data_IF_809343748569
#
_entry.id   IF_809343748569
#
_cell.length_a   1.000
_cell.length_b   1.000
_cell.length_c   1.000
_cell.angle_alpha   90.00
_cell.angle_beta   90.00
_cell.angle_gamma   90.00
#
_symmetry.space_group_name_H-M   'P 1'
#
loop_
_entity.id
_entity.type
_entity.pdbx_description
1 polymer ?
#
# COMPACT_ATOMS: atom_id res chain seq x y z
N UNK A 1 -5.41 1.67 1.18
CA UNK A 1 -3.53 1.69 1.41
C UNK A 1 -3.40 1.39 -0.59
N UNK A 2 -2.51 2.07 -0.92
CA UNK A 2 -2.29 1.63 -2.72
C UNK A 2 -0.60 1.21 -2.30
N UNK A 3 0.01 0.46 -3.09
CA UNK A 3 1.05 0.12 -3.30
C UNK A 3 1.44 -0.54 -4.92
N UNK A 4 2.85 0.20 -5.41
CA UNK A 4 3.57 -0.18 -6.23
C UNK A 4 4.51 -1.17 -6.43
N UNK A 5 4.41 -2.28 -7.61
CA UNK A 5 5.74 -3.01 -7.20
C UNK A 5 6.38 -2.48 -8.75
N UNK A 6 7.76 -2.86 -7.91
CA UNK A 6 8.83 -1.96 -9.15
C UNK A 6 9.84 -3.09 -9.09
N UNK A 7 10.01 -3.25 -10.30
CA UNK A 7 11.26 -4.11 -10.49
C UNK A 7 12.61 -3.38 -11.10
N UNK A 8 13.23 -2.90 -10.09
CA UNK A 8 15.14 -2.30 -10.03
C UNK A 8 16.12 -2.98 -10.88
N UNK A 9 16.74 -2.18 -11.58
CA UNK A 9 18.16 -2.94 -12.02
C UNK A 9 17.83 -3.69 -13.34
N UNK A 10 16.92 -2.95 -13.78
CA UNK A 10 16.02 -3.64 -15.43
C UNK A 10 17.57 -4.09 -16.29
N UNK A 11 18.29 -2.68 -16.07
CA UNK A 11 19.80 -3.28 -17.17
C UNK A 11 20.31 -4.24 -16.83
N UNK A 12 20.56 -4.26 -15.69
CA UNK A 12 21.28 -5.76 -15.44
C UNK A 12 20.59 -6.82 -15.70
N UNK A 13 19.34 -7.49 -15.39
CA UNK A 13 18.72 -8.04 -16.48
C UNK A 13 18.61 -8.36 -17.98
N UNK A 14 18.40 -6.98 -18.45
CA UNK A 14 18.36 -7.39 -20.01
C UNK A 14 20.36 -7.41 -20.15
N UNK A 15 20.91 -7.09 -19.58
CA UNK A 15 22.19 -7.84 -19.95
C UNK A 15 22.48 -9.38 -19.94
N UNK A 16 21.91 -9.53 -18.53
CA UNK A 16 21.84 -11.61 -18.18
C UNK A 16 21.60 -12.23 -19.28
N UNK A 17 20.04 -11.35 -19.58
CA UNK A 17 18.51 -12.18 -20.90
C UNK A 17 19.67 -11.98 -22.14
N UNK A 18 20.16 -11.13 -22.66
CA UNK A 18 20.21 -9.92 -24.14
C UNK A 18 21.57 -10.76 -24.79
N UNK A 19 22.48 -11.56 -24.30
CA UNK A 19 22.83 -12.53 -24.63
C UNK A 19 22.54 -14.02 -25.63
N UNK A 20 21.24 -14.27 -25.50
CA UNK A 20 20.40 -15.32 -25.75
C UNK A 20 19.15 -14.55 -26.96
N UNK A 21 19.33 -13.09 -27.26
CA UNK A 21 18.12 -12.58 -27.89
C UNK A 21 19.08 -11.59 -28.83
N UNK A 22 18.28 -11.79 -30.51
CA UNK A 22 18.72 -11.11 -31.58
C UNK A 22 18.43 -9.10 -31.41
N UNK A 23 17.35 -8.90 -30.17
CA UNK A 23 16.96 -7.28 -29.97
C UNK A 23 16.69 -7.46 -28.96
N UNK A 24 17.21 -5.95 -27.98
CA UNK A 24 16.47 -5.06 -27.14
C UNK A 24 14.75 -5.86 -26.59
N UNK A 25 14.38 -5.63 -27.82
CA UNK A 25 12.65 -5.77 -27.34
C UNK A 25 12.39 -7.01 -27.47
N UNK A 26 12.72 -8.31 -28.34
CA UNK A 26 12.95 -9.42 -27.36
C UNK A 26 13.41 -10.02 -26.28
N UNK A 27 14.59 -9.27 -26.05
CA UNK A 27 15.04 -9.55 -24.53
C UNK A 27 14.21 -9.00 -23.30
N UNK A 28 13.47 -7.56 -23.72
CA UNK A 28 12.72 -6.96 -22.65
C UNK A 28 11.25 -7.77 -22.25
N UNK A 29 10.63 -8.16 -23.86
CA UNK A 29 9.05 -8.87 -23.92
C UNK A 29 9.40 -10.67 -22.95
N UNK A 30 10.67 -10.80 -23.10
CA UNK A 30 10.73 -12.13 -22.49
C UNK A 30 10.88 -11.57 -20.94
N UNK A 31 11.90 -10.98 -20.98
CA UNK A 31 12.02 -10.36 -18.99
C UNK A 31 10.55 -10.11 -18.72
N UNK A 32 9.81 -9.02 -19.30
CA UNK A 32 8.58 -8.71 -19.04
C UNK A 32 7.81 -9.86 -18.51
N UNK A 33 7.58 -11.10 -19.59
CA UNK A 33 6.82 -12.20 -19.41
C UNK A 33 7.33 -13.30 -18.17
N UNK A 34 8.80 -13.08 -18.08
CA UNK A 34 9.11 -14.38 -17.08
C UNK A 34 9.25 -13.60 -15.73
N UNK A 35 9.59 -12.53 -15.48
CA UNK A 35 9.82 -11.85 -14.20
C UNK A 35 8.55 -10.93 -13.90
N UNK A 36 7.70 -11.03 -14.60
CA UNK A 36 5.90 -10.78 -14.41
C UNK A 36 5.40 -11.76 -13.77
N UNK A 37 5.59 -13.05 -14.32
CA UNK A 37 5.00 -14.27 -13.96
C UNK A 37 5.33 -14.54 -12.47
N UNK A 38 6.79 -14.67 -12.20
CA UNK A 38 7.28 -14.62 -10.93
C UNK A 38 6.49 -14.02 -9.64
N UNK A 39 6.98 -12.10 -10.68
CA UNK A 39 6.01 -11.67 -9.68
C UNK A 39 4.55 -11.94 -8.88
N UNK A 40 3.59 -12.32 -9.94
CA UNK A 40 2.21 -12.90 -9.71
C UNK A 40 2.61 -13.81 -8.34
N UNK A 41 3.19 -15.01 -8.88
CA UNK A 41 3.29 -15.50 -8.31
C UNK A 41 3.70 -15.87 -6.95
N UNK A 42 4.78 -15.17 -6.44
CA UNK A 42 5.07 -14.33 -4.96
C UNK A 42 3.98 -13.44 -5.06
N UNK A 43 3.41 -12.69 -5.26
CA UNK A 43 2.35 -11.94 -4.63
C UNK A 43 1.04 -12.46 -4.63
N UNK A 44 0.71 -13.23 -5.19
CA UNK A 44 -0.36 -14.48 -4.57
C UNK A 44 0.02 -15.16 -3.38
N UNK A 45 1.40 -15.86 -3.35
CA UNK A 45 1.64 -16.62 -1.98
C UNK A 45 1.87 -15.46 -0.92
N UNK A 46 2.13 -14.32 -0.69
CA UNK A 46 2.34 -13.28 0.40
C UNK A 46 0.79 -12.72 -0.01
N UNK A 47 -0.38 -12.96 -0.48
CA UNK A 47 -1.41 -13.02 -0.11
C UNK A 47 -2.45 -14.02 0.46
N UNK A 48 -2.37 -14.90 0.41
CA UNK A 48 -2.55 -15.95 0.81
C UNK A 48 -2.10 -15.82 2.47
N UNK A 49 -0.60 -16.03 2.64
CA UNK A 49 -0.15 -15.66 3.94
C UNK A 49 -0.92 -14.59 4.48
N UNK A 50 -0.99 -13.56 4.07
CA UNK A 50 -2.19 -12.23 4.66
C UNK A 50 -3.71 -12.79 5.06
N UNK A 51 -4.24 -13.55 3.95
CA UNK A 51 -5.83 -13.73 4.15
C UNK A 51 -5.30 -15.00 5.27
N UNK A 52 -4.49 -16.15 5.55
CA UNK A 52 -4.57 -17.18 6.25
C UNK A 52 -4.39 -16.46 8.06
N UNK A 53 -4.08 -14.96 7.97
CA UNK A 53 -3.99 -14.32 9.40
C UNK A 53 -4.90 -13.06 9.26
N UNK A 54 -6.14 -13.23 8.57
CA UNK A 54 -7.14 -12.49 8.64
C UNK A 54 -7.13 -10.96 8.29
N UNK A 55 -5.97 -10.89 7.77
CA UNK A 55 -5.68 -9.15 7.06
C UNK A 55 -6.43 -9.39 5.44
N UNK A 56 -7.43 -9.09 5.55
CA UNK A 56 -8.44 -9.87 4.00
C UNK A 56 -8.15 -8.19 3.18
N UNK A 57 -7.57 -7.00 3.68
CA UNK A 57 -7.64 -5.82 2.85
C UNK A 57 -6.24 -6.02 2.28
N UNK A 58 -5.01 -6.62 2.77
CA UNK A 58 -3.62 -6.42 2.76
C UNK A 58 -3.59 -7.46 2.00
N UNK A 59 -4.26 -8.89 1.91
CA UNK A 59 -4.57 -9.97 0.70
C UNK A 59 -4.98 -9.49 -0.65
N UNK A 60 -6.05 -8.56 -0.80
CA UNK A 60 -6.62 -8.03 -2.16
C UNK A 60 -5.31 -6.94 -2.50
N UNK A 61 -5.28 -6.11 -1.65
CA UNK A 61 -3.77 -5.54 -2.65
C UNK A 61 -2.93 -6.18 -3.11
N UNK A 62 -2.32 -6.70 -2.43
CA UNK A 62 -1.62 -7.77 -2.77
C UNK A 62 -1.88 -8.45 -4.50
N UNK A 63 -3.08 -8.87 -4.63
CA UNK A 63 -3.05 -9.74 -5.73
C UNK A 63 -3.60 -8.49 -6.68
N UNK A 64 -3.83 -7.61 -6.73
CA UNK A 64 -4.36 -6.49 -7.53
C UNK A 64 -2.31 -5.88 -8.15
N UNK A 65 -1.45 -6.67 -7.42
CA UNK A 65 -0.02 -6.38 -7.62
C UNK A 65 0.34 -7.70 -8.96
N UNK A 66 -0.25 -7.38 -10.02
CA UNK A 66 0.18 -8.65 -10.75
C UNK A 66 1.46 -8.05 -11.95
N UNK A 67 1.46 -6.76 -11.99
CA UNK A 67 2.32 -6.27 -12.73
C UNK A 67 3.29 -5.23 -12.30
N UNK A 68 4.77 -5.89 -12.38
CA UNK A 68 5.94 -5.10 -11.72
C UNK A 68 6.15 -4.08 -13.38
N UNK A 69 6.32 -2.07 -12.21
CA UNK A 69 7.01 -1.56 -13.14
C UNK A 69 8.99 -1.87 -13.38
N UNK A 70 8.92 -2.17 -14.70
CA UNK A 70 10.70 -2.50 -14.54
C UNK A 70 10.82 -1.15 -14.82
N UNK A 71 11.58 -0.64 -14.02
CA UNK A 71 12.81 0.33 -13.67
C UNK A 71 14.20 0.35 -13.29
N UNK A 72 15.28 1.18 -14.06
CA UNK A 72 16.54 1.27 -13.65
C UNK A 72 17.14 2.82 -13.35
N UNK A 73 17.40 2.80 -12.56
CA UNK A 73 18.79 4.15 -12.28
C UNK A 73 20.02 4.14 -13.25
N UNK A 74 20.61 3.10 -13.37
CA UNK A 74 21.56 3.18 -13.90
C UNK A 74 21.32 3.65 -15.76
N UNK A 75 20.56 3.23 -16.43
CA UNK A 75 19.85 3.86 -17.83
C UNK A 75 19.14 5.18 -17.68
N UNK A 76 18.84 5.37 -16.78
CA UNK A 76 18.34 7.08 -16.37
C UNK A 76 19.66 7.49 -16.47
N UNK A 77 20.77 7.31 -15.42
CA UNK A 77 21.86 8.29 -15.69
C UNK A 77 22.70 8.37 -17.38
N UNK A 78 22.79 7.32 -18.39
CA UNK A 78 23.03 6.87 -19.26
C UNK A 78 22.16 7.65 -19.83
N UNK A 79 20.84 7.99 -20.34
CA UNK A 79 20.44 8.91 -20.46
C UNK A 79 20.43 10.34 -20.46
N UNK A 80 20.68 11.10 -18.97
CA UNK A 80 20.29 12.06 -18.60
C UNK A 80 21.93 12.57 -17.62
N UNK A 81 22.67 11.91 -17.52
CA UNK A 81 23.78 12.61 -17.02
C UNK A 81 25.11 12.46 -17.66
N UNK A 82 25.88 13.50 -17.92
CA UNK A 82 27.50 13.40 -18.29
C UNK A 82 28.01 12.78 -17.96
N UNK A 83 28.88 11.71 -18.66
CA UNK A 83 29.70 10.75 -18.44
C UNK A 83 30.91 10.77 -17.49
N UNK A 84 30.89 11.87 -16.93
CA UNK A 84 31.84 12.19 -16.33
C UNK A 84 31.75 11.79 -14.70
N UNK A 85 30.28 11.73 -14.34
CA UNK A 85 29.56 11.50 -13.46
C UNK A 85 29.00 10.13 -12.86
N UNK A 86 29.57 9.52 -14.44
CA UNK A 86 29.39 8.17 -13.91
C UNK A 86 30.39 6.99 -13.22
N UNK A 87 29.90 6.60 -11.93
CA UNK A 87 30.55 5.69 -11.19
C UNK A 87 31.43 4.99 -12.14
N UNK A 88 32.40 3.64 -11.37
CA UNK A 88 32.98 2.79 -12.22
C UNK A 88 32.71 1.54 -13.10
N UNK A 89 30.96 1.10 -11.60
CA UNK A 89 30.37 0.28 -11.95
C UNK A 89 29.03 0.70 -13.04
N UNK A 90 28.75 1.58 -13.11
CA UNK A 90 27.99 2.83 -14.20
C UNK A 90 28.49 2.29 -15.24
N UNK A 91 29.59 3.05 -15.47
CA UNK A 91 30.75 2.98 -16.81
C UNK A 91 30.72 1.70 -17.25
N UNK A 92 30.92 0.45 -16.31
CA UNK A 92 31.08 -0.89 -16.64
C UNK A 92 30.02 -1.72 -17.59
N UNK A 93 28.65 -1.55 -16.66
CA UNK A 93 27.22 -2.06 -17.37
C UNK A 93 27.49 -1.27 -18.40
N UNK A 94 27.33 0.23 -18.65
CA UNK A 94 27.11 0.78 -19.85
C UNK A 94 28.12 0.09 -21.23
N UNK A 95 29.19 -0.13 -20.55
CA UNK A 95 29.89 -0.45 -21.98
C UNK A 95 30.00 -2.03 -22.12
N UNK A 96 29.42 -2.76 -20.80
CA UNK A 96 28.87 -4.47 -21.13
C UNK A 96 27.63 -4.11 -22.00
N UNK A 97 26.78 -3.66 -21.56
CA UNK A 97 25.35 -3.63 -22.44
C UNK A 97 25.87 -3.15 -23.72
N UNK A 98 26.25 -2.34 -24.22
CA UNK A 98 26.63 -1.91 -25.63
C UNK A 98 27.42 -2.93 -26.41
N UNK A 99 28.46 -3.45 -25.73
CA UNK A 99 29.03 -4.46 -26.33
C UNK A 99 28.50 -5.91 -26.85
N UNK A 100 27.35 -5.97 -25.65
CA UNK A 100 26.72 -6.94 -25.91
C UNK A 100 25.61 -7.08 -27.29
N UNK A 101 25.09 -5.74 -27.14
CA UNK A 101 23.85 -5.36 -28.07
C UNK A 101 24.85 -5.04 -29.32
N UNK A 102 26.23 -4.87 -29.30
CA UNK A 102 26.98 -5.03 -30.63
C UNK A 102 27.07 -6.56 -31.24
N UNK A 103 27.15 -6.96 -30.20
CA UNK A 103 27.71 -8.79 -30.74
C UNK A 103 26.77 -9.32 -31.15
N UNK A 104 25.44 -9.02 -29.90
CA UNK A 104 24.48 -10.07 -30.35
C UNK A 104 23.39 -9.45 -31.00
N UNK A 105 22.70 -8.30 -31.22
CA UNK A 105 21.87 -7.37 -31.61
C UNK A 105 21.83 -6.82 -33.28
N UNK A 106 22.77 -7.58 -34.00
CA UNK A 106 23.07 -7.15 -35.50
C UNK A 106 23.74 -5.87 -35.43
N UNK A 107 24.74 -5.67 -34.94
CA UNK A 107 25.82 -4.46 -34.56
C UNK A 107 24.95 -3.32 -34.02
N UNK A 108 24.15 -3.45 -33.49
CA UNK A 108 22.91 -2.79 -32.78
C UNK A 108 23.53 -1.97 -31.91
N UNK A 109 23.29 -0.07 -31.68
CA UNK A 109 24.07 0.60 -30.61
C UNK A 109 22.70 0.86 -29.88
N UNK A 110 23.08 0.94 -28.68
CA UNK A 110 21.76 1.30 -28.16
C UNK A 110 22.12 2.99 -28.02
N UNK A 111 20.92 3.66 -28.41
CA UNK A 111 20.74 5.04 -28.32
C UNK A 111 20.52 5.36 -26.75
N UNK A 112 20.27 6.85 -26.86
CA UNK A 112 19.98 7.90 -25.73
C UNK A 112 18.26 7.21 -25.50
N UNK A 113 17.23 7.32 -26.82
CA UNK A 113 16.16 6.80 -26.71
C UNK A 113 15.87 5.21 -26.09
N UNK A 114 16.80 4.31 -26.47
CA UNK A 114 16.65 3.24 -25.86
C UNK A 114 16.87 3.36 -24.43
N UNK A 115 18.11 4.48 -23.82
CA UNK A 115 18.21 4.04 -22.51
C UNK A 115 17.04 4.83 -21.59
N UNK A 116 16.57 5.99 -21.97
CA UNK A 116 15.30 6.56 -21.46
C UNK A 116 14.13 5.34 -21.37
N UNK A 117 13.93 4.66 -22.37
CA UNK A 117 12.72 3.38 -22.41
C UNK A 117 13.52 2.54 -21.22
N UNK A 118 14.42 2.11 -21.32
CA UNK A 118 14.61 0.96 -20.54
C UNK A 118 14.73 1.61 -18.64
N UNK A 119 15.35 3.14 -18.99
CA UNK A 119 14.96 3.79 -17.48
C UNK A 119 13.72 3.62 -17.34
N UNK A 120 12.44 4.22 -18.11
CA UNK A 120 10.78 3.77 -17.64
C UNK A 120 10.57 4.72 -16.25
N UNK A 121 11.17 5.44 -15.85
CA UNK A 121 10.96 6.70 -14.83
C UNK A 121 9.70 7.43 -15.18
N UNK A 122 9.22 7.21 -16.29
CA UNK A 122 8.07 7.90 -17.06
C UNK A 122 7.01 7.46 -15.98
N UNK A 123 6.95 5.82 -16.21
CA UNK A 123 5.99 5.00 -15.93
C UNK A 123 5.86 4.89 -14.13
N UNK A 124 7.22 5.10 -13.55
CA UNK A 124 7.46 5.48 -12.01
C UNK A 124 6.71 6.29 -11.77
N UNK A 125 7.12 7.88 -12.14
CA UNK A 125 6.86 8.88 -11.78
C UNK A 125 4.93 8.80 -12.05
N UNK A 126 4.49 8.51 -13.23
CA UNK A 126 3.19 8.03 -13.12
C UNK A 126 2.22 7.56 -12.23
N UNK A 127 2.74 6.56 -11.97
CA UNK A 127 2.12 5.34 -10.99
C UNK A 127 2.48 5.87 -9.45
N UNK A 128 3.53 6.85 -9.32
CA UNK A 128 3.42 7.18 -8.02
C UNK A 128 2.51 8.89 -7.88
N UNK A 129 2.56 9.16 -8.68
CA UNK A 129 1.55 10.78 -8.83
C UNK A 129 -0.07 9.78 -8.55
N UNK A 130 -0.25 8.65 -9.25
CA UNK A 130 -1.87 8.42 -8.88
C UNK A 130 -1.52 8.03 -7.94
N UNK A 131 -0.93 7.00 -7.44
CA UNK A 131 -0.72 6.39 -5.81
C UNK A 131 -1.00 7.69 -4.86
N UNK A 132 -0.53 8.46 -5.25
CA UNK A 132 -0.44 10.05 -4.43
C UNK A 132 -1.68 10.47 -4.13
N UNK A 133 -2.25 10.72 -5.55
CA UNK A 133 -3.56 11.18 -5.87
C UNK A 133 -4.72 10.71 -5.28
N UNK A 134 -4.97 9.17 -5.16
CA UNK A 134 -5.76 8.09 -4.40
C UNK A 134 -5.87 8.49 -3.01
N UNK A 135 -4.27 8.47 -2.02
CA UNK A 135 -4.25 8.75 -1.22
C UNK A 135 -4.55 9.83 -0.34
N UNK A 136 -4.42 10.63 -1.15
CA UNK A 136 -5.26 12.32 -0.62
C UNK A 136 -6.80 12.04 -0.82
N UNK A 137 -7.12 11.30 -2.19
CA UNK A 137 -8.85 10.99 -2.03
C UNK A 137 -9.11 10.25 -0.90
N UNK A 138 -8.63 9.27 -0.49
CA UNK A 138 -9.05 8.00 0.31
C UNK A 138 -8.96 8.77 1.53
N UNK A 139 -8.02 9.84 2.03
CA UNK A 139 -7.56 10.14 3.23
C UNK A 139 -8.63 11.75 3.50
N UNK A 140 -9.57 11.62 2.44
CA UNK A 140 -10.53 13.27 2.69
C UNK A 140 -11.76 12.12 2.46
N UNK A 141 -12.07 11.42 1.84
CA UNK A 141 -13.41 10.22 2.50
C UNK A 141 -13.01 10.04 3.58
N UNK A 142 -12.29 9.44 3.90
CA UNK A 142 -12.22 8.94 5.40
C UNK A 142 -12.44 9.76 6.80
N UNK A 143 -11.96 11.26 6.16
CA UNK A 143 -11.95 12.69 7.17
C UNK A 143 -13.72 12.50 7.15
N UNK A 144 -14.18 12.92 5.76
CA UNK A 144 -15.88 12.87 5.55
C UNK A 144 -16.56 12.06 6.30
N UNK A 145 -16.15 10.79 6.51
CA UNK A 145 -17.02 10.02 7.14
C UNK A 145 -16.76 9.47 8.76
N UNK A 146 -15.68 10.16 8.90
CA UNK A 146 -15.42 10.00 10.57
C UNK A 146 -16.41 10.76 11.37
N UNK A 147 -16.96 11.95 10.88
CA UNK A 147 -17.81 12.90 11.72
C UNK A 147 -19.43 12.42 11.91
N UNK A 148 -20.36 11.54 10.82
CA UNK A 148 -21.20 10.95 10.31
C UNK A 148 -21.34 9.66 11.62
N UNK A 149 -19.74 9.10 11.11
CA UNK A 149 -19.72 7.75 11.87
C UNK A 149 -19.52 7.99 13.44
N UNK A 150 -19.01 8.36 14.27
CA UNK A 150 -19.08 9.44 15.31
C UNK A 150 -20.47 9.74 16.45
N UNK A 151 -21.28 10.44 15.00
CA UNK A 151 -22.55 10.74 15.52
C UNK A 151 -23.68 9.72 15.55
N UNK A 152 -23.17 8.44 14.70
CA UNK A 152 -24.03 7.38 14.66
C UNK A 152 -23.82 6.53 15.89
N UNK A 153 -22.32 6.41 16.27
CA UNK A 153 -22.01 5.76 17.53
C UNK A 153 -22.67 6.54 18.62
N UNK A 154 -22.75 7.65 18.95
CA UNK A 154 -23.00 8.38 19.84
C UNK A 154 -24.42 8.56 19.72
N UNK A 155 -24.93 8.43 18.70
CA UNK A 155 -26.65 8.39 18.90
C UNK A 155 -27.09 6.84 19.51
N UNK A 156 -26.48 5.67 18.92
CA UNK A 156 -26.74 4.59 19.19
C UNK A 156 -25.95 4.28 20.92
N UNK A 157 -25.00 5.03 21.57
CA UNK A 157 -24.94 4.97 22.70
C UNK A 157 -25.77 5.46 23.85
N UNK A 158 -26.33 6.61 23.22
CA UNK A 158 -27.76 7.13 23.87
C UNK A 158 -28.85 6.30 23.69
N UNK A 159 -29.47 5.70 23.08
CA UNK A 159 -30.24 4.92 22.82
C UNK A 159 -30.18 3.83 24.27
N UNK A 160 -29.13 3.49 23.78
CA UNK A 160 -28.66 2.24 24.67
C UNK A 160 -28.99 2.46 26.30
N UNK A 161 -27.95 4.05 26.75
CA UNK A 161 -28.35 4.74 27.92
C UNK A 161 -29.63 4.72 28.15
N UNK A 162 -30.59 5.45 27.44
CA UNK A 162 -32.22 6.01 27.80
C UNK A 162 -32.53 4.34 27.94
N UNK A 163 -32.40 3.35 27.03
CA UNK A 163 -33.06 2.25 27.39
C UNK A 163 -32.71 1.37 29.12
N UNK A 164 -31.58 1.50 29.21
CA UNK A 164 -31.17 0.54 30.11
C UNK A 164 -31.20 1.35 30.97
N UNK A 165 -31.78 2.64 31.44
CA UNK A 165 -32.03 3.94 32.61
C UNK A 165 -33.83 3.44 32.63
N UNK A 166 -34.14 3.55 32.09
CA UNK A 166 -35.98 3.17 31.44
C UNK A 166 -36.31 1.76 31.85
N UNK A 167 -35.44 0.99 31.57
CA UNK A 167 -35.91 -0.58 32.15
C UNK A 167 -34.99 -0.53 33.97
N UNK A 168 -34.53 0.26 33.86
CA UNK A 168 -33.64 0.78 35.45
C UNK A 168 -34.82 1.19 36.33
N UNK A 169 -35.23 2.43 36.30
CA UNK A 169 -36.59 2.70 36.15
C UNK A 169 -37.55 2.01 36.88
N UNK A 170 -38.02 1.08 35.85
CA UNK A 170 -39.76 0.23 35.60
C UNK A 170 -38.88 -1.28 36.49
N UNK A 171 -37.55 -1.43 37.48
CA UNK A 171 -37.43 -2.22 38.38
C UNK A 171 -37.48 -1.80 39.36
N UNK A 172 -36.97 -0.66 39.43
CA UNK A 172 -36.84 -0.02 40.60
C UNK A 172 -38.57 0.47 41.40
N UNK A 173 -39.09 0.36 40.28
CA UNK A 173 -40.56 0.30 40.90
C UNK A 173 -41.18 -0.44 41.31
N UNK A 174 -40.42 -1.77 40.93
CA UNK A 174 -41.20 -3.31 41.15
C UNK A 174 -40.13 -3.65 42.98
N UNK A 175 -38.75 -3.46 43.12
CA UNK A 175 -38.42 -3.82 43.71
C UNK A 175 -38.71 -3.40 45.22
N UNK A 176 -38.12 -3.92 46.69
CA UNK A 176 -38.12 -3.25 48.03
C UNK A 176 -37.47 -2.58 48.03
N UNK A 177 -37.31 -1.28 48.82
CA UNK A 177 -36.76 -0.30 48.90
C UNK A 177 -34.76 -0.48 49.98
N UNK A 178 -34.75 -1.91 50.49
CA UNK A 178 -34.11 -2.21 51.16
C UNK A 178 -32.70 -2.85 50.46
N UNK A 179 -33.04 -3.02 48.82
CA UNK A 179 -32.13 -3.58 47.82
C UNK A 179 -31.39 -1.99 47.17
N UNK A 180 -31.84 -1.01 47.31
CA UNK A 180 -31.56 0.39 46.69
C UNK A 180 -30.23 0.41 46.67
N UNK A 181 -30.07 0.90 47.69
CA UNK A 181 -28.29 1.16 48.15
C UNK A 181 -27.41 0.39 47.36
N UNK A 182 -27.32 -1.18 47.52
CA UNK A 182 -26.54 -2.30 47.22
C UNK A 182 -26.16 -1.77 45.35
N UNK A 183 -27.90 -1.62 44.67
CA UNK A 183 -27.81 -1.26 42.96
C UNK A 183 -27.17 -0.18 42.84
N UNK A 184 -27.41 1.05 43.85
CA UNK A 184 -27.42 2.55 43.12
C UNK A 184 -25.43 2.52 42.90
N UNK A 185 -24.89 2.04 43.76
CA UNK A 185 -23.26 1.63 43.48
C UNK A 185 -23.21 0.80 42.42
N UNK A 186 -23.47 0.05 42.16
CA UNK A 186 -23.48 -1.14 40.99
C UNK A 186 -24.05 0.12 39.54
N UNK A 187 -24.88 0.57 39.76
CA UNK A 187 -25.38 1.83 38.82
C UNK A 187 -24.13 2.69 38.21
N UNK A 188 -23.59 3.42 39.49
CA UNK A 188 -22.59 4.25 39.67
C UNK A 188 -21.41 3.60 38.82
N UNK A 189 -21.11 2.09 39.58
CA UNK A 189 -19.68 1.91 38.52
C UNK A 189 -19.91 1.25 36.97
N UNK A 190 -21.12 1.20 36.67
CA UNK A 190 -21.33 1.23 35.79
C UNK A 190 -21.48 2.46 34.18
N UNK A 191 -21.93 3.74 35.18
CA UNK A 191 -21.71 4.34 34.15
C UNK A 191 -20.38 5.32 34.24
N UNK A 192 -19.54 4.82 35.05
CA UNK A 192 -18.13 4.95 35.30
C UNK A 192 -17.11 4.51 34.33
N UNK A 193 -17.86 3.16 33.99
CA UNK A 193 -16.77 2.32 32.88
C UNK A 193 -17.50 2.63 31.60
N UNK A 194 -18.67 3.13 31.37
CA UNK A 194 -18.92 3.70 30.17
C UNK A 194 -18.36 5.17 29.71
N UNK A 195 -18.32 5.74 30.41
CA UNK A 195 -17.66 6.97 30.21
C UNK A 195 -16.20 6.75 30.14
N UNK A 196 -15.31 5.94 30.84
CA UNK A 196 -14.10 5.26 30.25
C UNK A 196 -13.93 4.76 28.89
N UNK A 197 -15.31 4.23 28.69
CA UNK A 197 -14.74 4.03 26.94
C UNK A 197 -15.09 4.43 25.59
N UNK A 198 -16.46 5.46 26.47
CA UNK A 198 -16.57 6.57 25.43
C UNK A 198 -15.28 7.93 25.58
N UNK A 199 -14.57 8.25 26.56
CA UNK A 199 -13.66 8.83 26.38
C UNK A 199 -12.26 8.25 25.30
N UNK A 200 -11.81 7.29 25.70
CA UNK A 200 -11.31 6.16 25.09
C UNK A 200 -11.48 5.95 23.16
N UNK A 201 -12.84 5.86 23.38
CA UNK A 201 -13.56 6.03 21.43
C UNK A 201 -13.21 6.92 20.93
N UNK A 202 -13.64 7.91 21.68
CA UNK A 202 -13.09 9.05 21.43
C UNK A 202 -11.35 9.58 21.27
N UNK A 203 -10.92 9.41 21.74
CA UNK A 203 -9.60 9.33 22.36
C UNK A 203 -8.90 9.17 21.10
N UNK A 204 -9.21 7.54 20.46
CA UNK A 204 -9.06 7.18 19.71
C UNK A 204 -9.28 7.39 18.09
N UNK A 205 -10.51 8.46 18.04
CA UNK A 205 -10.85 8.60 16.74
C UNK A 205 -10.18 9.74 16.58
N UNK A 206 -9.98 10.61 17.47
CA UNK A 206 -9.00 11.89 17.71
C UNK A 206 -7.43 11.61 16.78
N UNK A 207 -6.71 10.46 17.32
CA UNK A 207 -5.42 9.74 17.21
C UNK A 207 -5.46 9.18 15.82
N UNK A 208 -6.51 8.84 15.25
CA UNK A 208 -6.64 8.11 14.17
C UNK A 208 -6.60 9.38 13.04
N UNK A 209 -7.22 10.84 13.16
CA UNK A 209 -7.29 12.41 12.39
C UNK A 209 -6.12 12.95 12.59
N UNK A 210 -4.99 12.43 13.48
CA UNK A 210 -3.89 13.33 13.79
C UNK A 210 -2.91 12.51 12.70
N UNK A 211 -3.08 11.12 12.32
CA UNK A 211 -2.18 10.41 11.66
C UNK A 211 -2.44 10.36 10.28
#
# INVERSE_FOLDING_TARGET
>A
KRMVLVAGQFDSAILDDGYDRDSLKATEDNLKKRLGKRADTEMSKLADQRQQVGRLENAQLLRNLTQPIFASTYAHGFANWPKERWGNNMKHVYNELQEMATDNWQGSQLTADDWRHIANFEALVTAYQTARTDKIALLKQQQEGLLPEAKANLQSLLQHLTKAIETRILQLQKDDLSKLGDEQKACEMQIQRLAIRLRDTVGNALDKAEQ
#
